data_IF_443701380835
#
_entry.id   IF_443701380835
#
_cell.length_a   1.000
_cell.length_b   1.000
_cell.length_c   1.000
_cell.angle_alpha   90.00
_cell.angle_beta   90.00
_cell.angle_gamma   90.00
#
_symmetry.space_group_name_H-M   'P 1'
#
loop_
_entity.id
_entity.type
_entity.pdbx_description
1 polymer ?
#
# COMPACT_ATOMS: atom_id res chain seq x y z
N UNK A 1 0.57 20.48 3.47
CA UNK A 1 -1.03 20.97 2.66
C UNK A 1 -1.86 19.70 2.87
N UNK A 2 -2.79 20.73 3.06
CA UNK A 2 -4.43 19.63 3.60
C UNK A 2 -5.29 19.56 2.82
N UNK A 3 -6.15 18.04 2.65
CA UNK A 3 -7.19 18.08 1.92
C UNK A 3 -8.57 17.90 2.42
N UNK A 4 -9.38 18.55 1.75
CA UNK A 4 -10.50 18.03 2.77
C UNK A 4 -11.99 18.16 1.35
N UNK A 5 -12.35 17.24 2.13
CA UNK A 5 -13.52 16.66 0.77
C UNK A 5 -14.20 18.32 0.27
N UNK A 6 -14.33 18.14 -0.37
CA UNK A 6 -15.27 18.96 -1.47
C UNK A 6 -16.79 18.85 -0.89
N UNK A 7 -17.39 20.29 -0.33
CA UNK A 7 -18.81 20.40 -0.19
C UNK A 7 -20.04 20.91 -1.35
N UNK A 8 -20.50 20.19 -2.02
CA UNK A 8 -21.32 20.72 -3.24
C UNK A 8 -22.27 21.49 -2.66
N UNK A 9 -22.23 23.15 -3.72
CA UNK A 9 -22.70 24.23 -3.01
C UNK A 9 -24.65 24.51 -4.17
N UNK A 10 -25.14 24.74 -3.90
CA UNK A 10 -26.21 24.30 -4.63
C UNK A 10 -26.58 25.15 -6.01
N UNK A 11 -26.03 26.31 -5.97
CA UNK A 11 -26.18 26.98 -6.95
C UNK A 11 -24.47 27.31 -7.44
N UNK A 12 -23.99 26.66 -7.41
CA UNK A 12 -22.48 26.45 -8.46
C UNK A 12 -22.33 26.21 -9.77
N UNK A 13 -21.02 26.44 -10.38
CA UNK A 13 -20.83 26.56 -11.55
C UNK A 13 -21.22 24.97 -11.99
N UNK A 14 -21.74 25.08 -13.01
CA UNK A 14 -21.59 23.79 -13.82
C UNK A 14 -20.72 22.82 -13.92
N UNK A 15 -19.30 23.26 -14.06
CA UNK A 15 -18.06 22.92 -14.01
C UNK A 15 -17.75 22.11 -12.81
N UNK A 16 -18.34 22.78 -11.21
CA UNK A 16 -18.07 21.62 -10.38
C UNK A 16 -18.49 20.44 -10.28
N UNK A 17 -18.61 19.29 -9.48
CA UNK A 17 -18.81 18.41 -8.95
C UNK A 17 -20.66 18.39 -8.41
N UNK A 18 -21.36 17.84 -8.52
CA UNK A 18 -22.72 17.46 -8.01
C UNK A 18 -22.74 16.79 -6.71
N UNK A 19 -21.48 15.95 -6.99
CA UNK A 19 -21.89 14.87 -5.77
C UNK A 19 -20.13 14.99 -4.52
N UNK A 20 -20.14 15.14 -3.29
CA UNK A 20 -19.34 15.14 -2.95
C UNK A 20 -18.49 13.54 -2.84
N UNK A 21 -17.19 13.92 -3.09
CA UNK A 21 -16.57 13.13 -2.87
C UNK A 21 -16.15 11.84 -1.88
N UNK A 22 -16.28 10.66 -1.50
CA UNK A 22 -15.99 9.90 -0.96
C UNK A 22 -14.84 9.65 0.43
N UNK A 23 -15.20 10.22 1.63
CA UNK A 23 -14.23 10.33 2.27
C UNK A 23 -12.59 9.18 2.13
N UNK A 24 -12.75 8.34 1.75
CA UNK A 24 -11.70 7.56 1.27
C UNK A 24 -10.77 7.97 0.37
N UNK A 25 -11.10 9.30 -0.42
CA UNK A 25 -10.53 9.82 -1.39
C UNK A 25 -9.33 10.80 -0.80
N UNK A 26 -10.01 11.47 0.24
CA UNK A 26 -9.11 12.18 0.89
C UNK A 26 -7.86 11.36 1.66
N UNK A 27 -8.84 10.55 2.68
CA UNK A 27 -7.47 9.26 2.94
C UNK A 27 -6.27 8.83 2.19
N UNK A 28 -6.87 8.82 0.70
CA UNK A 28 -6.11 8.22 -0.42
C UNK A 28 -4.76 9.47 -0.57
N UNK A 29 -5.30 10.33 -0.82
CA UNK A 29 -4.54 11.81 -0.89
C UNK A 29 -3.42 12.13 0.10
N UNK A 30 -3.79 11.82 1.79
CA UNK A 30 -2.81 11.78 2.67
C UNK A 30 -1.78 11.00 2.53
N UNK A 31 -2.42 9.26 2.47
CA UNK A 31 -1.56 8.60 1.72
C UNK A 31 -0.60 8.30 1.27
N UNK A 32 -0.91 9.15 -0.03
CA UNK A 32 0.03 9.53 -0.99
C UNK A 32 0.82 10.22 -1.09
N UNK A 33 0.31 11.96 0.12
CA UNK A 33 1.79 12.78 0.57
C UNK A 33 2.55 12.19 1.46
N UNK A 34 1.69 11.17 2.14
CA UNK A 34 3.30 10.32 3.31
C UNK A 34 4.03 9.74 2.61
N UNK A 35 4.01 8.88 1.43
CA UNK A 35 5.03 8.31 0.82
C UNK A 35 5.93 9.09 -0.10
N UNK A 36 5.59 10.08 -0.70
CA UNK A 36 6.28 11.19 -0.69
C UNK A 36 7.28 11.51 0.10
N UNK A 37 6.47 12.24 1.36
CA UNK A 37 7.38 12.84 2.16
C UNK A 37 8.40 12.10 2.76
N UNK A 38 8.10 10.60 3.16
CA UNK A 38 8.76 10.04 4.03
C UNK A 38 9.56 8.69 3.77
N UNK A 39 9.20 8.21 1.93
CA UNK A 39 9.25 6.72 1.89
C UNK A 39 10.31 6.60 0.29
N UNK A 40 10.33 8.39 -0.19
CA UNK A 40 11.10 8.63 -1.42
C UNK A 40 10.35 8.42 -2.50
N UNK A 41 8.94 8.18 -2.26
CA UNK A 41 7.95 8.04 -4.20
C UNK A 41 8.05 9.28 -4.38
N UNK A 42 8.40 9.49 -5.95
CA UNK A 42 7.42 10.75 -6.38
C UNK A 42 6.47 10.55 -7.14
N UNK A 43 5.75 11.69 -6.96
CA UNK A 43 4.57 11.85 -7.19
C UNK A 43 4.00 10.64 -8.79
N UNK A 44 5.17 10.95 -9.76
CA UNK A 44 5.13 9.41 -10.95
C UNK A 44 4.84 7.94 -10.40
N UNK A 45 5.19 7.89 -9.69
CA UNK A 45 5.31 6.81 -9.07
C UNK A 45 3.44 6.18 -8.63
N UNK A 46 3.53 7.19 -7.92
CA UNK A 46 2.16 7.26 -7.23
C UNK A 46 1.04 7.26 -8.82
N UNK A 47 1.35 8.05 -9.26
CA UNK A 47 0.11 8.76 -10.28
C UNK A 47 -0.02 7.75 -11.34
N UNK A 48 0.91 7.45 -11.92
CA UNK A 48 1.02 6.94 -13.18
C UNK A 48 0.16 5.33 -13.07
N UNK A 49 0.03 5.01 -14.32
CA UNK A 49 -1.00 3.86 -14.78
C UNK A 49 -2.24 4.14 -14.14
N UNK A 50 -2.97 4.92 -13.06
CA UNK A 50 -4.73 5.09 -12.96
C UNK A 50 -4.94 5.96 -14.01
N UNK A 51 -6.24 5.24 -14.23
CA UNK A 51 -7.59 6.21 -15.26
C UNK A 51 -7.70 7.68 -14.75
N UNK A 52 -6.83 8.72 -15.75
CA UNK A 52 -7.59 10.28 -15.17
C UNK A 52 -6.26 10.35 -14.17
N UNK A 53 -4.86 9.38 -13.48
CA UNK A 53 -4.71 9.94 -12.73
C UNK A 53 -5.01 9.88 -11.03
N UNK A 54 -6.25 9.03 -11.58
CA UNK A 54 -6.81 8.51 -9.82
C UNK A 54 -6.60 7.97 -8.69
N UNK A 55 -6.19 8.04 -7.82
CA UNK A 55 -5.52 7.34 -6.57
C UNK A 55 -6.81 6.36 -6.97
N UNK A 56 -6.85 4.37 -6.32
CA UNK A 56 -7.57 3.37 -6.06
C UNK A 56 -8.22 4.08 -4.45
N UNK A 57 -9.47 4.02 -4.87
CA UNK A 57 -10.10 3.71 -3.37
C UNK A 57 -10.32 2.65 -2.12
N UNK A 58 -10.32 1.08 -3.24
CA UNK A 58 -10.21 0.10 -2.94
C UNK A 58 -9.31 -0.14 -1.65
N UNK A 59 -8.05 0.18 -2.32
CA UNK A 59 -6.92 -0.15 -2.21
C UNK A 59 -5.46 0.73 -1.78
N UNK A 60 -4.52 0.62 -0.58
CA UNK A 60 -3.62 1.93 -0.62
C UNK A 60 -2.38 2.31 -1.41
N UNK A 61 -2.00 3.62 -1.62
CA UNK A 61 -1.20 3.41 -2.72
C UNK A 61 -0.06 3.19 -3.42
N UNK A 62 0.36 2.68 -2.12
CA UNK A 62 1.49 2.00 -1.96
C UNK A 62 1.47 0.65 -2.29
N UNK A 63 0.36 0.02 -1.86
CA UNK A 63 -0.04 -1.01 -2.31
C UNK A 63 -0.15 -1.75 -4.24
N UNK A 64 -1.08 -0.26 -4.45
CA UNK A 64 -1.23 -0.32 -6.17
C UNK A 64 -0.04 0.15 -6.56
N UNK A 65 1.15 0.29 -6.20
CA UNK A 65 2.59 0.73 -6.79
C UNK A 65 3.01 -0.34 -6.89
N UNK A 66 3.03 -1.24 -5.42
CA UNK A 66 3.51 -2.49 -5.70
C UNK A 66 2.64 -3.41 -6.17
N UNK A 67 1.61 -3.62 -6.80
CA UNK A 67 1.31 -4.59 -7.77
C UNK A 67 0.94 -4.02 -8.98
N UNK A 68 1.35 -2.78 -9.42
CA UNK A 68 2.27 -2.40 -10.53
C UNK A 68 3.32 -2.46 -11.23
N UNK A 69 4.15 -2.99 -10.02
CA UNK A 69 5.26 -2.80 -9.87
C UNK A 69 6.14 -4.70 -9.66
N UNK A 70 5.24 -5.82 -10.37
CA UNK A 70 4.93 -7.14 -9.43
C UNK A 70 6.96 -7.38 -9.66
N UNK A 71 7.28 -7.10 -11.04
CA UNK A 71 8.64 -7.31 -11.61
C UNK A 71 9.82 -7.17 -10.29
N UNK A 72 9.53 -5.96 -9.54
CA UNK A 72 10.62 -5.89 -8.38
C UNK A 72 10.75 -6.52 -7.13
N UNK A 73 9.56 -7.46 -7.31
CA UNK A 73 9.41 -8.59 -6.21
C UNK A 73 9.61 -10.34 -6.48
N UNK A 74 9.56 -10.65 -5.32
CA UNK A 74 9.73 -10.62 -4.20
C UNK A 74 11.11 -10.13 -3.68
N UNK A 75 10.94 -9.24 -2.90
CA UNK A 75 12.42 -8.51 -1.72
C UNK A 75 13.17 -9.30 -1.21
N UNK A 76 14.32 -10.30 -1.04
CA UNK A 76 15.01 -10.60 -0.30
C UNK A 76 15.42 -9.88 0.82
N UNK A 77 14.40 -9.94 1.84
CA UNK A 77 14.82 -8.76 3.23
C UNK A 77 16.21 -8.64 4.04
N UNK A 78 16.79 -9.95 3.52
CA UNK A 78 18.55 -10.49 4.17
C UNK A 78 19.09 -8.57 3.58
N UNK A 79 18.95 -8.70 2.29
CA UNK A 79 19.90 -7.89 1.16
C UNK A 79 19.30 -7.01 0.77
N UNK A 80 18.22 -6.47 0.81
CA UNK A 80 17.55 -5.62 0.20
C UNK A 80 17.59 -3.82 1.09
N UNK A 81 17.65 -2.82 -0.19
CA UNK A 81 18.21 -1.50 0.69
C UNK A 81 17.31 -1.08 1.53
N UNK A 82 17.51 0.06 2.01
CA UNK A 82 16.22 0.65 3.05
C UNK A 82 14.88 1.49 2.40
N UNK A 83 15.56 1.83 1.11
CA UNK A 83 15.04 2.34 -0.07
C UNK A 83 14.23 1.43 -0.88
N UNK A 84 14.32 -0.42 -0.92
CA UNK A 84 13.30 -0.97 -1.20
C UNK A 84 12.29 -1.52 -0.41
N UNK A 85 12.79 -1.75 0.98
CA UNK A 85 12.22 -2.29 2.24
C UNK A 85 11.35 -1.26 2.28
N UNK A 86 11.02 0.45 1.97
CA UNK A 86 10.59 1.16 2.55
C UNK A 86 9.19 0.81 1.26
N UNK A 87 9.63 0.49 -0.42
CA UNK A 87 8.40 0.31 -1.09
C UNK A 87 7.45 -1.31 -0.59
N UNK A 88 7.51 -2.07 0.11
CA UNK A 88 7.45 -3.31 0.46
C UNK A 88 6.09 -2.97 1.28
N UNK A 89 4.47 -3.41 1.01
CA UNK A 89 3.97 -3.27 1.57
C UNK A 89 3.47 -3.81 3.02
N UNK A 90 2.80 -3.06 3.38
CA UNK A 90 2.98 -3.19 5.20
C UNK A 90 4.15 -2.51 5.68
N UNK A 91 5.38 -2.69 5.22
CA UNK A 91 6.51 -2.12 6.04
C UNK A 91 6.67 -0.50 6.26
N UNK A 92 6.38 -0.40 7.23
CA UNK A 92 6.35 1.05 7.82
C UNK A 92 7.59 1.69 8.12
N UNK A 93 8.07 2.67 8.35
CA UNK A 93 9.64 3.63 8.49
C UNK A 93 10.64 2.68 9.90
N UNK A 94 9.60 2.76 10.83
CA UNK A 94 10.47 2.27 12.20
C UNK A 94 10.78 0.60 11.63
N UNK A 95 9.66 0.09 11.66
CA UNK A 95 9.67 -1.37 10.62
C UNK A 95 11.13 -1.63 10.24
N UNK A 96 10.94 -0.96 9.10
CA UNK A 96 12.18 -0.86 7.91
C UNK A 96 13.42 -0.52 8.70
N UNK A 97 13.67 0.49 9.61
CA UNK A 97 14.60 0.76 10.46
C UNK A 97 15.26 -0.55 11.67
N UNK A 98 13.80 -1.09 12.29
CA UNK A 98 14.03 -2.37 12.93
C UNK A 98 14.63 -3.56 12.01
N UNK A 99 14.46 -4.04 10.79
CA UNK A 99 14.30 -4.68 9.80
C UNK A 99 16.25 -4.78 9.62
N UNK A 100 16.36 -3.46 9.51
CA UNK A 100 18.20 -3.33 9.21
C UNK A 100 18.93 -3.41 10.56
N UNK A 101 18.27 -2.96 11.38
CA UNK A 101 18.77 -3.74 12.98
C UNK A 101 19.07 -4.78 12.99
N UNK A 102 17.96 -5.88 13.11
CA UNK A 102 17.83 -6.93 13.75
C UNK A 102 18.70 -8.39 12.46
N UNK A 103 19.12 -7.33 11.08
CA UNK A 103 19.41 -8.33 10.70
C UNK A 103 20.80 -8.61 10.23
N UNK A 104 21.61 -7.65 11.04
CA UNK A 104 23.14 -7.28 10.77
C UNK A 104 23.35 -8.86 12.37
N UNK A 105 22.19 -9.08 13.53
CA UNK A 105 23.11 -9.82 14.05
C UNK A 105 22.23 -11.46 14.16
N UNK A 106 20.88 -11.44 13.32
CA UNK A 106 20.06 -12.88 13.24
C UNK A 106 19.44 -12.44 11.97
N UNK A 107 18.84 -13.90 11.29
CA UNK A 107 18.39 -13.77 9.93
C UNK A 107 16.74 -13.88 10.56
N UNK A 108 15.73 -12.85 9.98
CA UNK A 108 14.65 -12.19 10.31
C UNK A 108 13.64 -13.81 8.94
N UNK A 109 12.60 -14.09 10.34
CA UNK A 109 11.58 -15.12 9.91
C UNK A 109 10.19 -14.54 9.93
N UNK A 110 9.44 -15.21 9.63
CA UNK A 110 7.83 -15.25 9.58
C UNK A 110 7.28 -14.76 11.21
N UNK A 111 7.85 -15.50 11.52
CA UNK A 111 7.79 -15.13 13.07
C UNK A 111 8.15 -14.00 13.81
N UNK A 112 9.06 -13.14 13.45
CA UNK A 112 9.32 -11.84 13.64
C UNK A 112 8.80 -11.08 13.46
N UNK A 113 7.48 -10.87 11.96
CA UNK A 113 6.99 -9.63 11.53
C UNK A 113 6.21 -9.52 12.75
N UNK A 114 5.63 -10.16 13.56
CA UNK A 114 4.71 -9.74 14.12
C UNK A 114 5.33 -8.57 15.54
N UNK A 115 6.82 -9.00 15.97
CA UNK A 115 7.32 -8.34 16.92
C UNK A 115 8.04 -7.03 16.34
N UNK A 116 8.14 -6.92 14.85
CA UNK A 116 8.34 -6.22 13.90
C UNK A 116 7.26 -5.01 13.83
N UNK A 117 5.89 -5.25 14.26
CA UNK A 117 4.74 -4.81 13.77
C UNK A 117 4.74 -4.59 12.24
N UNK A 118 5.03 -5.71 11.21
CA UNK A 118 4.61 -5.77 10.43
C UNK A 118 3.20 -6.74 9.71
N UNK A 119 2.09 -6.02 9.12
CA UNK A 119 1.25 -7.21 8.87
C UNK A 119 1.53 -8.32 7.87
N UNK A 120 1.08 -9.22 8.39
CA UNK A 120 1.89 -10.52 7.75
C UNK A 120 1.28 -11.31 6.37
N UNK A 121 -0.58 -10.89 6.33
CA UNK A 121 -1.11 -11.12 4.92
C UNK A 121 -0.55 -10.05 3.55
N UNK A 122 -0.49 -8.45 4.08
CA UNK A 122 -0.03 -7.75 3.45
C UNK A 122 1.71 -7.87 2.64
N UNK A 123 2.43 -8.29 3.87
CA UNK A 123 4.42 -8.01 3.36
C UNK A 123 4.44 -9.69 2.65
N UNK A 124 3.85 -10.70 3.27
CA UNK A 124 4.34 -12.22 2.53
C UNK A 124 4.24 -12.21 1.43
N UNK A 125 3.39 -12.05 0.98
CA UNK A 125 3.62 -11.77 -0.57
C UNK A 125 4.39 -11.50 -1.80
N UNK A 126 5.34 -10.03 -0.47
CA UNK A 126 6.33 -9.16 -1.51
C UNK A 126 7.93 -9.44 -1.22
N UNK A 127 7.92 -10.55 -0.08
CA UNK A 127 9.01 -10.45 0.83
C UNK A 127 10.03 -12.24 0.63
N UNK A 128 10.94 -12.37 0.68
CA UNK A 128 11.73 -13.72 0.86
C UNK A 128 12.23 -13.28 2.22
N UNK A 129 12.16 -14.21 3.33
CA UNK A 129 12.84 -14.48 4.37
C UNK A 129 13.61 -16.07 4.63
N UNK A 130 13.81 -15.90 6.04
CA UNK A 130 15.06 -17.20 6.12
C UNK A 130 14.39 -18.40 5.85
N UNK A 131 13.30 -18.63 6.41
CA UNK A 131 11.98 -19.46 5.95
C UNK A 131 10.99 -18.93 5.40
N UNK A 132 10.70 -18.13 4.42
CA UNK A 132 9.56 -18.21 3.57
C UNK A 132 9.96 -17.36 2.28
N UNK A 133 9.37 -18.39 1.06
CA UNK A 133 9.59 -17.70 -0.11
C UNK A 133 8.57 -18.17 -0.53
N UNK A 134 7.70 -16.77 -1.34
CA UNK A 134 6.53 -16.64 -2.32
C UNK A 134 6.77 -17.56 -3.86
N UNK A 135 5.68 -18.00 -3.92
CA UNK A 135 5.91 -19.01 -5.24
C UNK A 135 5.54 -17.42 -6.61
N UNK A 136 6.60 -17.29 -7.23
CA UNK A 136 6.30 -16.38 -8.65
C UNK A 136 4.43 -15.77 -9.25
N UNK A 137 3.78 -17.92 -8.86
CA UNK A 137 2.46 -17.00 -9.72
C UNK A 137 1.94 -16.39 -8.24
N UNK A 138 1.96 -16.14 -6.85
CA UNK A 138 1.36 -15.51 -6.24
C UNK A 138 1.24 -14.11 -6.52
N UNK A 139 2.54 -13.71 -7.46
CA UNK A 139 2.62 -12.13 -7.58
C UNK A 139 2.03 -12.13 -9.16
N UNK A 140 1.74 -12.76 -9.61
CA UNK A 140 1.05 -13.08 -11.42
C UNK A 140 -0.20 -13.16 -11.22
N UNK A 141 -0.89 -13.29 -10.41
CA UNK A 141 -2.59 -13.62 -10.26
C UNK A 141 -3.31 -12.74 -10.26
N UNK A 142 -4.33 -12.32 -11.29
CA UNK A 142 -5.64 -11.89 -11.79
C UNK A 142 -6.39 -11.56 -10.36
N UNK A 143 -6.04 -12.56 -9.43
CA UNK A 143 -7.13 -12.71 -7.90
C UNK A 143 -6.55 -11.66 -7.09
N UNK A 144 -4.70 -11.58 -7.61
CA UNK A 144 -3.92 -10.85 -6.43
C UNK A 144 -4.70 -9.69 -5.57
N UNK A 145 -5.03 -8.55 -6.40
CA UNK A 145 -5.73 -7.32 -6.08
C UNK A 145 -6.99 -7.48 -5.49
N UNK A 146 -7.68 -8.82 -6.02
CA UNK A 146 -8.94 -9.05 -4.97
C UNK A 146 -8.83 -9.62 -3.99
N UNK A 147 -7.82 -10.31 -3.01
CA UNK A 147 -7.32 -10.67 -1.97
C UNK A 147 -7.19 -9.67 -0.96
N UNK A 148 -6.61 -8.51 -2.15
CA UNK A 148 -6.26 -7.08 -1.17
C UNK A 148 -8.03 -5.96 -0.93
N UNK A 149 -8.57 -5.95 -1.50
CA UNK A 149 -9.80 -5.28 -1.83
C UNK A 149 -10.38 -5.86 -0.27
N UNK A 150 -11.05 -4.90 0.29
CA UNK A 150 -11.91 -5.00 1.74
C UNK A 150 -12.89 -5.77 1.57
N UNK A 151 -13.18 -7.29 1.94
CA UNK A 151 -14.46 -7.56 1.64
C UNK A 151 -15.76 -7.12 1.87
N UNK A 152 -16.25 -6.43 0.77
CA UNK A 152 -17.91 -6.02 0.88
C UNK A 152 -18.55 -6.54 2.19
N UNK A 153 -18.69 -5.79 3.48
CA UNK A 153 -19.69 -5.37 4.75
C UNK A 153 -21.35 -6.29 4.42
N UNK A 154 -21.55 -7.11 4.08
CA UNK A 154 -22.78 -7.56 3.92
C UNK A 154 -23.46 -6.85 5.20
N UNK A 155 -24.13 -5.79 5.28
CA UNK A 155 -24.98 -4.78 5.97
C UNK A 155 -26.03 -6.30 5.89
N UNK A 156 -26.12 -7.09 6.64
CA UNK A 156 -27.76 -8.45 7.09
C UNK A 156 -28.57 -6.90 7.84
N UNK A 157 -29.31 -6.48 6.73
CA UNK A 157 -30.58 -6.24 7.17
C UNK A 157 -31.33 -7.46 7.87
N UNK A 158 -31.29 -7.62 9.40
CA UNK A 158 -31.97 -8.37 10.38
C UNK A 158 -33.42 -7.50 10.29
N UNK A 159 -33.97 -8.15 9.84
CA UNK A 159 -35.65 -7.87 9.93
C UNK A 159 -36.02 -8.68 11.58
#
# INVERSE_FOLDING_TARGET
>A
VYYSAFSPIPDASRALPLIAPPLVREHRLYQADWLMRFYGFDVGEIADGHENGMLPLDIDPKLAWALRNRQRFPLDVASASREELLRVPGFGRKAVDRIIATRRITSIRVADLARLHIPRNKALPFIVLSDHRPSARLLDTAGLVERFKPKATQLGFGF
#
